data_IF_127220193847
#
_entry.id   IF_127220193847
#
_cell.length_a   1.000
_cell.length_b   1.000
_cell.length_c   1.000
_cell.angle_alpha   90.00
_cell.angle_beta   90.00
_cell.angle_gamma   90.00
#
_symmetry.space_group_name_H-M   'P 1'
#
loop_
_entity.id
_entity.type
_entity.pdbx_description
1 polymer ?
#
# COMPACT_ATOMS: atom_id res chain seq x y z
N UNK A 1 -10.06 -2.06 2.99
CA UNK A 1 -11.25 -2.66 3.29
C UNK A 1 -11.54 -3.79 3.77
N UNK A 2 -12.28 -4.07 4.26
CA UNK A 2 -12.81 -5.06 5.76
C UNK A 2 -12.26 -6.36 5.20
N UNK A 3 -11.91 -6.82 6.00
CA UNK A 3 -11.52 -8.60 6.16
C UNK A 3 -12.75 -9.14 5.24
N UNK A 4 -12.39 -10.21 4.43
CA UNK A 4 -13.60 -10.80 3.67
C UNK A 4 -14.05 -9.99 2.46
N UNK A 5 -13.89 -8.67 1.97
CA UNK A 5 -14.13 -8.16 1.08
C UNK A 5 -13.74 -8.43 -0.39
N UNK A 6 -12.39 -9.07 -0.31
CA UNK A 6 -12.10 -9.41 -1.98
C UNK A 6 -10.74 -8.61 -2.15
N UNK A 7 -10.34 -7.97 -1.22
CA UNK A 7 -8.69 -7.12 -1.57
C UNK A 7 -7.95 -7.97 -2.20
N UNK A 8 -7.22 -9.60 -1.79
CA UNK A 8 -6.30 -9.89 -2.38
C UNK A 8 -7.59 -10.63 -3.67
N UNK A 9 -8.35 -11.37 -3.88
CA UNK A 9 -8.82 -11.73 -5.03
C UNK A 9 -9.05 -10.42 -6.35
N UNK A 10 -9.10 -9.10 -5.49
CA UNK A 10 -9.07 -8.00 -6.66
C UNK A 10 -7.76 -8.16 -7.24
N UNK A 11 -6.58 -8.40 -6.13
CA UNK A 11 -5.35 -7.87 -6.80
C UNK A 11 -4.93 -8.68 -7.73
N UNK A 12 -5.42 -10.16 -8.05
CA UNK A 12 -5.23 -11.25 -8.35
C UNK A 12 -5.73 -10.79 -10.03
N UNK A 13 -7.39 -10.24 -9.81
CA UNK A 13 -8.23 -10.36 -10.86
C UNK A 13 -7.40 -9.22 -12.09
N UNK A 14 -6.72 -7.98 -11.17
CA UNK A 14 -6.44 -6.81 -11.61
C UNK A 14 -5.28 -7.15 -12.75
N UNK A 15 -4.25 -7.89 -11.90
CA UNK A 15 -2.89 -8.42 -12.85
C UNK A 15 -3.27 -9.27 -13.47
N UNK A 16 -4.21 -10.51 -13.95
CA UNK A 16 -4.64 -11.11 -14.52
C UNK A 16 -5.52 -10.55 -15.80
N UNK A 17 -6.21 -9.65 -15.60
CA UNK A 17 -7.33 -9.36 -16.36
C UNK A 17 -6.44 -7.91 -17.54
N UNK A 18 -5.37 -7.32 -16.53
CA UNK A 18 -4.45 -6.41 -17.42
C UNK A 18 -3.61 -7.16 -18.57
N UNK A 19 -2.87 -8.26 -17.85
CA UNK A 19 -2.58 -8.94 -18.74
C UNK A 19 -2.96 -9.41 -19.63
N UNK A 20 -4.09 -10.51 -19.89
CA UNK A 20 -5.01 -10.82 -20.72
C UNK A 20 -5.34 -9.65 -21.54
N UNK A 21 -6.21 -8.44 -21.33
CA UNK A 21 -6.43 -7.22 -22.19
C UNK A 21 -5.35 -6.64 -22.75
N UNK A 22 -3.86 -6.12 -22.57
CA UNK A 22 -3.27 -5.45 -22.81
C UNK A 22 -1.60 -6.04 -23.61
N UNK A 23 -1.74 -7.07 -22.77
CA UNK A 23 -0.67 -8.03 -22.93
C UNK A 23 1.02 -7.42 -22.08
N UNK A 24 0.70 -6.60 -21.53
CA UNK A 24 1.45 -6.05 -20.19
C UNK A 24 1.27 -6.70 -19.03
N UNK A 25 2.67 -6.75 -18.41
CA UNK A 25 2.67 -7.22 -17.39
C UNK A 25 3.05 -8.90 -16.98
N UNK A 26 2.80 -9.08 -15.65
CA UNK A 26 2.67 -10.61 -15.67
C UNK A 26 1.66 -10.68 -14.88
N UNK A 27 0.59 -12.07 -15.30
CA UNK A 27 -0.51 -12.47 -14.16
C UNK A 27 -0.19 -12.87 -13.08
N UNK A 28 -0.42 -12.55 -11.74
CA UNK A 28 -0.33 -13.18 -10.30
C UNK A 28 -1.31 -14.06 -9.74
N UNK A 29 -0.89 -15.06 -10.24
CA UNK A 29 -1.83 -16.29 -9.04
C UNK A 29 -2.00 -15.53 -7.59
N UNK A 30 -3.45 -15.72 -7.24
CA UNK A 30 -4.02 -15.77 -5.85
C UNK A 30 -2.47 -16.33 -4.59
N UNK A 31 -2.81 -17.43 -4.98
CA UNK A 31 -1.75 -18.02 -4.05
C UNK A 31 -0.19 -17.67 -4.14
N UNK A 32 0.02 -16.51 -4.77
CA UNK A 32 1.63 -15.92 -4.61
C UNK A 32 1.57 -14.83 -4.92
N UNK A 33 0.20 -14.03 -3.66
CA UNK A 33 0.05 -12.78 -3.49
C UNK A 33 0.02 -12.50 -1.88
N UNK A 34 -0.13 -13.72 -1.42
CA UNK A 34 -0.26 -14.13 0.28
C UNK A 34 0.73 -15.30 0.30
N UNK A 35 1.67 -15.04 0.69
CA UNK A 35 2.73 -15.81 0.61
C UNK A 35 3.23 -16.81 1.69
N UNK A 36 2.89 -16.33 3.12
CA UNK A 36 3.16 -16.67 4.45
C UNK A 36 2.27 -18.24 4.78
N UNK A 37 2.85 -19.24 4.73
CA UNK A 37 2.21 -20.44 5.51
C UNK A 37 0.76 -20.09 6.09
N UNK A 38 1.09 -19.16 7.37
CA UNK A 38 0.18 -18.39 8.15
C UNK A 38 -1.41 -18.01 6.85
N UNK A 39 -0.76 -17.17 6.12
CA UNK A 39 -2.04 -16.30 5.58
C UNK A 39 -2.84 -17.73 4.69
N UNK A 40 -1.79 -18.23 3.72
CA UNK A 40 -2.28 -19.44 3.19
C UNK A 40 -3.50 -20.44 4.29
N UNK A 41 -2.90 -20.73 5.49
CA UNK A 41 -3.74 -21.52 6.28
C UNK A 41 -4.94 -20.71 6.80
N UNK A 42 -4.86 -19.47 7.24
CA UNK A 42 -5.87 -18.56 7.76
C UNK A 42 -6.97 -17.96 6.70
N UNK A 43 -6.36 -18.07 5.59
CA UNK A 43 -6.97 -17.19 4.37
C UNK A 43 -7.09 -15.74 4.55
N UNK A 44 -6.28 -15.18 5.26
CA UNK A 44 -6.11 -13.63 5.50
C UNK A 44 -4.72 -12.98 4.89
N UNK A 45 -4.49 -11.81 4.53
CA UNK A 45 -3.50 -11.21 4.26
C UNK A 45 -2.88 -10.72 5.58
N UNK A 46 -1.59 -10.84 6.02
CA UNK A 46 -1.19 -11.00 7.87
C UNK A 46 -0.01 -9.59 6.63
N UNK A 47 0.96 -9.87 5.92
CA UNK A 47 1.80 -8.59 5.59
C UNK A 47 1.55 -7.92 4.17
N UNK A 48 2.03 -6.97 4.23
CA UNK A 48 1.75 -6.31 2.95
C UNK A 48 2.44 -7.07 1.50
N UNK A 49 1.76 -6.91 0.67
CA UNK A 49 2.21 -8.23 -0.34
C UNK A 49 2.77 -6.91 -1.81
N UNK A 50 3.76 -6.51 -2.24
CA UNK A 50 3.80 -5.41 -3.22
C UNK A 50 3.88 -6.39 -4.93
N UNK A 51 3.21 -5.85 -5.74
CA UNK A 51 2.47 -6.49 -6.66
C UNK A 51 3.15 -5.24 -7.97
N UNK A 52 3.43 -5.81 -8.93
CA UNK A 52 3.66 -4.81 -10.57
C UNK A 52 2.22 -5.20 -11.48
N UNK A 53 1.81 -4.27 -12.61
CA UNK A 53 1.45 -3.85 -13.74
C UNK A 53 1.09 -2.95 -14.11
N UNK A 54 0.41 -2.85 -15.51
CA UNK A 54 0.49 -1.77 -16.35
C UNK A 54 -0.49 -1.54 -16.92
N UNK A 55 -0.89 -0.80 -17.44
CA UNK A 55 -1.95 -0.33 -18.47
C UNK A 55 -1.15 0.41 -19.33
N UNK A 56 -1.73 0.76 -20.43
CA UNK A 56 -1.21 1.32 -21.91
C UNK A 56 -0.82 3.21 -21.31
N UNK A 57 -1.50 3.37 -20.11
CA UNK A 57 -1.49 5.04 -20.05
C UNK A 57 0.01 5.07 -18.84
N UNK A 58 -0.09 3.46 -17.91
CA UNK A 58 0.67 4.09 -16.44
C UNK A 58 1.01 3.03 -16.30
N UNK A 59 2.43 2.58 -15.20
CA UNK A 59 2.81 1.79 -14.33
C UNK A 59 2.54 1.75 -13.21
N UNK A 60 1.77 0.50 -12.29
CA UNK A 60 1.79 0.97 -11.24
C UNK A 60 2.24 -0.50 -10.33
N UNK A 61 2.94 0.29 -8.79
CA UNK A 61 3.49 -0.36 -7.83
C UNK A 61 2.20 -0.44 -7.05
N UNK A 62 2.00 -1.96 -6.71
CA UNK A 62 0.40 -2.08 -5.64
C UNK A 62 0.89 -2.59 -4.71
N UNK A 63 0.31 -2.22 -3.72
CA UNK A 63 0.33 -2.74 -2.44
C UNK A 63 -1.04 -3.60 -2.01
N UNK A 64 -1.03 -5.03 -1.48
CA UNK A 64 -1.89 -5.56 -0.79
C UNK A 64 -2.17 -5.26 0.38
N UNK A 65 -2.26 -4.70 1.09
CA UNK A 65 -2.82 -4.33 2.20
C UNK A 65 -3.31 -4.96 3.44
N UNK A 66 -3.06 -5.46 4.50
CA UNK A 66 -4.04 -6.57 5.43
C UNK A 66 -5.53 -5.72 6.30
N UNK A 67 -6.52 -6.23 5.67
CA UNK A 67 -7.30 -5.92 6.23
C UNK A 67 -8.38 -6.42 8.04
N UNK A 68 -7.21 -7.12 8.65
CA UNK A 68 -7.96 -7.31 9.85
C UNK A 68 -7.37 -6.37 11.14
N UNK A 69 -8.03 -6.46 11.96
CA UNK A 69 -7.58 -5.43 13.15
C UNK A 69 -6.49 -5.50 13.58
N UNK A 70 -5.81 -6.91 13.98
CA UNK A 70 -4.29 -7.73 14.64
C UNK A 70 -3.34 -6.86 13.61
N UNK A 71 -3.53 -6.29 12.41
CA UNK A 71 -2.47 -6.03 11.25
C UNK A 71 -2.51 -4.51 10.70
N UNK A 72 -3.24 -3.80 11.75
CA UNK A 72 -3.46 -2.22 11.30
C UNK A 72 -1.71 -1.36 11.05
N UNK A 73 -0.58 -1.92 12.26
CA UNK A 73 0.72 -1.48 11.78
C UNK A 73 1.05 -1.52 10.77
N UNK A 74 1.00 -3.43 9.75
CA UNK A 74 0.86 -3.28 8.49
C UNK A 74 0.56 -2.34 7.49
N UNK A 75 -1.00 -2.18 7.78
CA UNK A 75 -1.65 -1.21 6.56
C UNK A 75 -1.13 -0.11 6.58
N UNK A 76 -1.09 0.27 7.58
CA UNK A 76 -0.40 1.86 8.03
C UNK A 76 1.63 2.19 7.51
N UNK A 77 2.00 1.03 7.29
CA UNK A 77 3.15 1.23 6.59
C UNK A 77 3.08 1.28 4.98
N UNK A 78 1.88 0.36 4.80
CA UNK A 78 1.64 0.27 3.30
C UNK A 78 1.12 1.32 3.18
N UNK A 79 -0.21 2.02 3.48
CA UNK A 79 -0.72 3.24 2.88
C UNK A 79 -0.14 4.67 3.33
N UNK A 80 0.92 4.59 4.13
CA UNK A 80 2.01 5.64 3.73
C UNK A 80 2.38 5.73 2.91
N UNK A 81 2.76 4.99 2.23
CA UNK A 81 3.35 4.84 1.25
C UNK A 81 2.59 5.17 -0.50
N UNK A 82 1.35 5.52 -0.13
CA UNK A 82 0.78 5.65 -1.53
C UNK A 82 0.37 6.87 -2.14
N UNK A 83 0.43 7.11 -3.29
CA UNK A 83 -0.10 8.08 -4.31
C UNK A 83 -1.69 7.87 -4.53
N UNK A 84 -2.64 6.87 -4.39
CA UNK A 84 -3.97 6.89 -4.28
C UNK A 84 -3.96 5.26 -3.37
N UNK A 85 -5.37 4.75 -3.21
CA UNK A 85 -5.65 3.73 -2.79
C UNK A 85 -6.81 3.46 -3.29
N UNK A 86 -7.22 2.22 -3.56
CA UNK A 86 -8.21 1.22 -3.96
C UNK A 86 -9.11 1.22 -2.56
N UNK A 87 -10.27 1.62 -2.13
CA UNK A 87 -11.04 0.74 -1.25
C UNK A 87 -12.11 -0.15 -1.47
N UNK A 88 -11.76 -1.12 -1.10
CA UNK A 88 -13.09 -2.47 -1.50
C UNK A 88 -13.51 -2.73 -0.60
N UNK A 89 -15.16 -2.86 -0.85
CA UNK A 89 -16.44 -2.57 -0.42
C UNK A 89 -16.84 -3.89 -0.34
N UNK A 90 -17.60 -4.42 -0.07
CA UNK A 90 -18.27 -5.66 -0.02
C UNK A 90 -19.97 -5.15 -0.39
N UNK A 91 -20.45 -5.13 -1.73
CA UNK A 91 -21.65 -4.72 -2.14
C UNK A 91 -23.12 -5.83 -1.11
N UNK A 92 -22.58 -6.77 -0.66
CA UNK A 92 -23.42 -7.62 0.31
C UNK A 92 -23.31 -7.36 1.66
N UNK A 93 -22.73 -6.54 1.98
CA UNK A 93 -22.20 -6.46 3.43
C UNK A 93 -22.30 -4.81 3.66
N UNK A 94 -21.88 -3.92 2.83
CA UNK A 94 -21.83 -2.29 3.19
C UNK A 94 -20.39 -2.21 3.78
N UNK A 95 -20.37 -1.16 4.25
CA UNK A 95 -19.21 -0.68 4.58
C UNK A 95 -19.08 -1.18 6.10
N UNK A 96 -18.49 -1.90 6.29
CA UNK A 96 -17.76 -2.48 7.64
C UNK A 96 -17.00 -2.02 8.58
N UNK A 97 -16.98 -1.89 10.12
CA UNK A 97 -16.24 -1.48 10.97
C UNK A 97 -14.52 -0.90 10.68
N UNK A 98 -13.95 -2.08 10.27
CA UNK A 98 -12.76 -2.15 9.23
C UNK A 98 -12.58 -0.55 7.93
N UNK A 99 -13.59 -1.27 7.10
CA UNK A 99 -13.72 -0.21 6.28
C UNK A 99 -13.68 1.49 6.80
N UNK A 100 -14.03 1.60 7.42
CA UNK A 100 -13.86 2.98 8.52
C UNK A 100 -13.01 3.23 8.89
N UNK A 101 -12.47 2.48 10.08
CA UNK A 101 -11.13 2.65 9.87
C UNK A 101 -10.03 2.57 9.04
N UNK A 102 -10.37 2.14 8.16
CA UNK A 102 -8.93 1.77 7.30
C UNK A 102 -8.91 3.60 6.51
N UNK A 103 -10.18 3.79 6.15
CA UNK A 103 -10.90 5.30 5.46
C UNK A 103 -10.21 6.61 6.32
N UNK A 104 -10.10 6.09 7.39
CA UNK A 104 -9.57 7.18 8.75
C UNK A 104 -8.31 7.14 8.32
N UNK A 105 -7.28 6.08 9.11
CA UNK A 105 -5.96 6.09 8.74
C UNK A 105 -5.26 6.11 7.40
N UNK A 106 -6.31 5.96 6.42
CA UNK A 106 -5.71 6.40 4.89
C UNK A 106 -5.66 8.12 4.71
N UNK A 107 -6.46 8.90 5.95
CA UNK A 107 -6.34 10.07 5.93
C UNK A 107 -5.66 10.60 7.00
N UNK A 108 -5.17 9.99 7.87
CA UNK A 108 -4.09 10.23 8.77
C UNK A 108 -2.65 10.00 8.24
N UNK A 109 -2.46 8.95 7.31
CA UNK A 109 -1.35 8.82 6.69
C UNK A 109 -1.12 9.92 5.85
N UNK A 110 -1.49 10.40 5.14
CA UNK A 110 -2.04 11.49 3.96
C UNK A 110 -2.20 10.91 2.65
N UNK A 111 -3.01 9.80 2.50
CA UNK A 111 -3.11 8.94 1.21
C UNK A 111 -4.05 10.56 0.47
N UNK A 112 -3.72 10.60 -0.61
CA UNK A 112 -4.40 12.16 -1.50
C UNK A 112 -5.60 12.08 -2.15
N UNK A 113 -6.22 10.63 -2.17
CA UNK A 113 -6.77 9.71 -3.56
C UNK A 113 -7.51 8.30 -3.32
N UNK A 114 -8.67 8.46 -3.04
CA UNK A 114 -9.21 7.17 -3.02
C UNK A 114 -9.87 6.89 -3.83
N UNK A 115 -10.06 5.70 -5.32
CA UNK A 115 -11.25 5.33 -5.93
C UNK A 115 -11.89 4.07 -4.92
N UNK A 116 -13.09 3.77 -5.48
CA UNK A 116 -13.92 2.52 -4.85
C UNK A 116 -14.51 1.53 -5.66
N UNK A 117 -13.83 0.73 -5.05
CA UNK A 117 -14.28 -0.95 -5.66
C UNK A 117 -15.39 -1.59 -5.08
N UNK A 118 -16.73 -1.51 -5.13
CA UNK A 118 -17.83 -1.98 -4.95
C UNK A 118 -17.57 -3.77 -5.66
N UNK A 119 -17.34 -4.47 -4.62
CA UNK A 119 -17.06 -5.93 -4.97
C UNK A 119 -18.28 -6.70 -4.59
N UNK A 120 -18.38 -7.96 -5.57
CA UNK A 120 -19.02 -9.21 -4.93
C UNK A 120 -20.86 -8.45 -5.63
N UNK A 121 -20.59 -7.85 -6.87
CA UNK A 121 -21.92 -7.26 -7.17
C UNK A 121 -22.55 -8.52 -7.72
N UNK A 122 -22.18 -9.68 -8.37
CA UNK A 122 -22.37 -10.79 -8.87
C UNK A 122 -23.57 -11.36 -7.93
N UNK A 123 -23.55 -10.61 -6.42
CA UNK A 123 -24.33 -11.43 -5.46
C UNK A 123 -25.54 -10.54 -5.14
N UNK A 124 -25.73 -9.75 -5.77
CA UNK A 124 -27.07 -8.69 -5.50
C UNK A 124 -27.42 -8.51 -6.61
N UNK A 125 -28.90 -8.96 -6.78
CA UNK A 125 -29.72 -9.04 -7.97
C UNK A 125 -30.78 -7.31 -7.22
N UNK A 126 -30.64 -6.26 -6.88
CA UNK A 126 -31.12 -5.06 -6.26
C UNK A 126 -30.51 -4.26 -6.30
N UNK A 127 -30.88 -3.31 -7.60
CA UNK A 127 -30.28 -2.18 -7.67
C UNK A 127 -30.51 -1.14 -6.50
N UNK A 128 -31.43 -0.97 -6.04
CA UNK A 128 -31.68 0.04 -5.09
C UNK A 128 -30.71 -0.30 -3.52
N UNK A 129 -30.63 -1.71 -3.35
CA UNK A 129 -29.56 -1.98 -2.24
C UNK A 129 -28.20 -1.37 -2.90
N UNK A 130 -27.45 -1.70 -4.23
CA UNK A 130 -26.03 -1.25 -4.70
C UNK A 130 -26.53 0.67 -4.30
N UNK A 131 -27.86 1.22 -4.53
CA UNK A 131 -27.69 2.45 -4.28
C UNK A 131 -27.27 2.82 -3.37
N UNK A 132 -28.02 2.11 -2.08
CA UNK A 132 -28.18 2.56 -0.71
C UNK A 132 -26.24 2.19 -0.28
N UNK A 133 -25.68 1.04 -0.64
CA UNK A 133 -24.52 1.02 -0.28
C UNK A 133 -23.62 1.84 -1.17
N UNK A 134 -23.36 2.47 -2.24
CA UNK A 134 -22.93 3.23 -2.83
C UNK A 134 -23.28 4.53 -1.73
N UNK A 135 -24.67 4.75 -1.50
CA UNK A 135 -24.43 6.02 -0.82
C UNK A 135 -23.86 5.98 0.66
N UNK A 136 -24.17 4.69 1.59
CA UNK A 136 -23.36 4.85 2.85
C UNK A 136 -21.82 5.13 2.75
N UNK A 137 -21.39 4.55 1.64
CA UNK A 137 -19.97 4.44 1.13
C UNK A 137 -19.23 6.08 0.95
N UNK A 138 -20.02 6.82 0.20
CA UNK A 138 -19.85 8.20 -0.45
C UNK A 138 -19.84 8.90 1.33
N UNK A 139 -20.82 8.58 2.15
CA UNK A 139 -21.12 9.45 3.33
C UNK A 139 -20.04 9.03 4.16
N UNK A 140 -19.80 7.97 4.07
CA UNK A 140 -18.32 7.81 5.25
C UNK A 140 -17.03 8.37 4.73
N UNK A 141 -16.88 8.65 3.40
CA UNK A 141 -15.46 9.04 2.76
C UNK A 141 -15.71 10.59 3.17
N UNK A 142 -17.08 11.41 2.90
CA UNK A 142 -16.88 12.53 3.37
C UNK A 142 -16.83 12.89 4.86
N UNK A 143 -17.08 12.15 5.60
CA UNK A 143 -16.86 12.03 7.04
C UNK A 143 -15.47 12.05 7.69
N UNK A 144 -14.54 11.14 6.76
CA UNK A 144 -13.28 11.58 6.81
C UNK A 144 -12.68 12.81 5.84
N UNK A 145 -13.22 13.69 5.17
CA UNK A 145 -12.55 14.84 4.73
C UNK A 145 -12.12 14.12 3.26
N UNK A 146 -12.47 13.07 2.59
CA UNK A 146 -12.32 12.75 1.20
C UNK A 146 -13.70 13.10 0.49
N UNK A 147 -14.01 13.34 -0.38
CA UNK A 147 -14.81 14.40 -1.73
C UNK A 147 -15.50 12.94 -2.39
N UNK A 148 -16.09 12.17 -1.11
CA UNK A 148 -17.21 11.32 -1.10
C UNK A 148 -18.27 11.18 -2.24
N UNK A 149 -18.18 12.58 -2.53
CA UNK A 149 -19.90 12.84 -3.70
C UNK A 149 -18.48 12.70 -5.27
N UNK A 150 -17.48 13.30 -4.92
CA UNK A 150 -16.85 13.13 -6.45
C UNK A 150 -16.01 12.02 -6.74
N UNK A 151 -16.01 10.91 -5.79
CA UNK A 151 -14.98 9.73 -5.66
C UNK A 151 -15.73 8.90 -6.84
N UNK A 152 -14.77 8.36 -7.91
CA UNK A 152 -15.53 7.17 -8.06
C UNK A 152 -15.54 5.78 -7.84
N UNK A 153 -16.96 5.50 -8.05
CA UNK A 153 -17.09 3.66 -7.32
C UNK A 153 -17.53 2.96 -8.60
N UNK A 154 -17.13 1.90 -8.85
CA UNK A 154 -16.53 1.21 -9.86
C UNK A 154 -17.61 -0.40 -9.27
N UNK A 155 -18.78 -0.79 -9.80
CA UNK A 155 -19.32 -2.05 -9.50
C UNK A 155 -18.48 -2.92 -9.83
N UNK A 156 -18.37 -3.80 -9.26
CA UNK A 156 -17.86 -5.09 -10.00
C UNK A 156 -17.85 -6.57 -9.11
N UNK A 157 -17.25 -7.46 -9.85
CA UNK A 157 -16.89 -8.63 -9.15
C UNK A 157 -15.91 -8.76 -9.14
N UNK A 158 -14.61 -9.24 -8.41
CA UNK A 158 -13.06 -9.59 -8.40
C UNK A 158 -12.90 -11.21 -8.77
N UNK A 159 -14.15 -12.13 -8.05
CA UNK A 159 -13.90 -13.25 -8.69
C UNK A 159 -13.86 -13.68 -9.55
N UNK A 160 -15.32 -12.77 -10.29
CA UNK A 160 -15.90 -13.05 -11.58
C UNK A 160 -14.57 -12.71 -12.71
N UNK A 161 -14.00 -11.57 -12.52
CA UNK A 161 -13.09 -11.00 -13.45
C UNK A 161 -12.11 -12.26 -13.38
N UNK A 162 -11.97 -12.80 -12.54
CA UNK A 162 -10.78 -13.40 -11.90
C UNK A 162 -10.64 -15.07 -12.54
N UNK A 163 -12.14 -15.38 -12.66
CA UNK A 163 -12.70 -16.61 -13.56
C UNK A 163 -12.63 -16.21 -15.45
N UNK A 164 -13.16 -15.18 -15.60
CA UNK A 164 -12.92 -14.71 -16.88
C UNK A 164 -12.94 -13.45 -17.30
N UNK A 165 -11.14 -12.91 -17.23
CA UNK A 165 -11.14 -11.62 -17.61
C UNK A 165 -11.48 -10.85 -18.64
N UNK A 166 -12.25 -11.79 -19.91
CA UNK A 166 -12.80 -11.64 -21.16
C UNK A 166 -14.85 -11.29 -20.62
N UNK A 167 -15.21 -11.55 -19.56
CA UNK A 167 -16.46 -10.89 -19.51
C UNK A 167 -16.82 -9.55 -19.10
N UNK A 168 -17.93 -9.24 -19.06
CA UNK A 168 -18.08 -7.91 -18.44
C UNK A 168 -17.59 -7.77 -16.88
N UNK A 169 -17.09 -8.03 -16.22
CA UNK A 169 -16.36 -8.29 -14.96
C UNK A 169 -15.09 -7.91 -15.21
N UNK A 170 -14.65 -8.26 -16.29
CA UNK A 170 -13.21 -7.68 -16.95
C UNK A 170 -13.24 -6.38 -16.69
N UNK A 171 -14.08 -6.24 -18.25
CA UNK A 171 -14.94 -4.52 -18.55
C UNK A 171 -14.59 -3.84 -17.17
N UNK A 172 -15.31 -4.28 -16.12
CA UNK A 172 -14.84 -3.37 -14.53
C UNK A 172 -13.96 -3.23 -14.32
N UNK A 173 -12.70 -4.27 -14.42
CA UNK A 173 -11.06 -4.23 -14.01
C UNK A 173 -10.74 -2.96 -14.67
N UNK A 174 -11.12 -3.10 -16.21
CA UNK A 174 -10.27 -1.57 -16.94
C UNK A 174 -11.37 -0.47 -16.68
N UNK A 175 -12.42 -0.41 -16.30
CA UNK A 175 -13.19 0.67 -16.00
C UNK A 175 -12.54 1.35 -14.51
N UNK A 176 -12.06 0.13 -14.00
CA UNK A 176 -11.65 1.00 -12.50
C UNK A 176 -9.94 1.67 -13.05
N UNK A 177 -9.40 0.90 -13.93
CA UNK A 177 -8.14 1.77 -14.14
C UNK A 177 -8.46 2.88 -14.86
N UNK A 178 -9.41 3.30 -15.68
CA UNK A 178 -9.41 4.06 -17.03
C UNK A 178 -9.99 5.54 -15.74
N UNK A 179 -10.67 5.45 -14.75
CA UNK A 179 -11.62 5.88 -14.20
C UNK A 179 -10.08 6.44 -12.90
N UNK A 180 -8.88 5.63 -12.63
CA UNK A 180 -7.59 5.83 -11.27
C UNK A 180 -7.09 6.42 -12.75
N UNK A 181 -6.60 6.30 -13.85
CA UNK A 181 -5.86 7.34 -14.39
C UNK A 181 -6.58 9.54 -14.71
N UNK A 182 -7.87 8.86 -14.78
CA UNK A 182 -8.39 10.25 -14.75
C UNK A 182 -8.27 11.01 -13.44
N UNK A 183 -8.84 10.33 -12.41
CA UNK A 183 -8.98 10.99 -11.16
C UNK A 183 -8.00 10.98 -10.25
N UNK A 184 -6.57 10.05 -10.64
CA UNK A 184 -5.79 10.18 -9.38
C UNK A 184 -4.38 11.04 -10.46
N UNK A 185 -4.23 11.91 -10.49
CA UNK A 185 -2.88 12.58 -11.19
C UNK A 185 -1.53 11.78 -11.08
N UNK A 186 -0.51 12.10 -12.14
CA UNK A 186 0.45 11.05 -12.05
C UNK A 186 1.49 12.58 -10.69
N UNK A 187 2.09 11.61 -9.81
CA UNK A 187 2.38 12.43 -8.94
C UNK A 187 3.73 12.80 -9.10
N UNK A 188 4.09 14.00 -8.52
CA UNK A 188 4.80 15.09 -8.90
C UNK A 188 6.33 14.32 -7.91
N UNK A 189 8.02 13.88 -8.38
CA UNK A 189 8.34 13.18 -7.88
C UNK A 189 9.93 14.16 -7.57
N UNK A 190 9.71 14.28 -6.15
CA UNK A 190 11.01 15.23 -5.50
C UNK A 190 12.93 14.54 -6.47
N UNK A 191 12.80 14.81 -7.31
CA UNK A 191 14.04 13.85 -7.87
C UNK A 191 15.14 14.68 -7.67
N UNK A 192 15.27 15.44 -7.64
CA UNK A 192 16.05 16.88 -7.34
C UNK A 192 16.68 17.05 -6.26
N UNK A 193 15.75 16.63 -5.25
CA UNK A 193 16.15 17.14 -3.34
C UNK A 193 16.99 15.64 -3.29
N UNK A 194 17.91 15.43 -1.82
CA UNK A 194 18.94 14.76 -1.60
C UNK A 194 17.80 13.26 -0.89
N UNK A 195 18.60 12.07 -1.69
CA UNK A 195 17.97 10.92 -1.46
C UNK A 195 17.66 10.43 -0.02
N UNK A 196 16.38 10.00 0.31
CA UNK A 196 15.99 9.62 1.10
C UNK A 196 15.11 8.26 0.89
N UNK A 197 15.24 7.13 1.95
CA UNK A 197 14.31 6.22 1.72
C UNK A 197 14.02 5.51 3.06
N UNK A 198 12.73 5.44 3.72
CA UNK A 198 12.21 5.12 4.98
C UNK A 198 12.52 3.21 4.99
N UNK A 199 13.54 2.50 5.44
CA UNK A 199 13.19 1.06 5.88
C UNK A 199 12.25 0.48 5.94
N UNK A 200 11.30 -0.25 5.10
CA UNK A 200 10.32 -1.14 5.36
C UNK A 200 10.44 -2.67 5.99
N UNK A 201 11.48 -2.88 5.36
CA UNK A 201 11.57 -4.63 5.95
C UNK A 201 13.08 -4.44 5.46
N UNK A 202 13.93 -5.93 6.56
CA UNK A 202 15.40 -6.33 5.64
C UNK A 202 14.93 -7.91 6.25
N UNK A 203 16.23 -7.75 5.16
CA UNK A 203 16.41 -9.73 5.13
C UNK A 203 18.12 -9.90 4.31
N UNK A 204 18.39 -11.07 4.47
CA UNK A 204 19.57 -11.13 3.67
C UNK A 204 19.61 -12.14 2.61
N UNK A 205 20.10 -11.95 2.11
CA UNK A 205 20.23 -12.91 0.37
C UNK A 205 21.62 -13.82 0.63
N UNK A 206 21.53 -14.98 1.02
CA UNK A 206 22.76 -15.80 1.23
C UNK A 206 23.66 -15.29 -0.51
N UNK A 207 25.26 -15.03 0.13
CA UNK A 207 26.11 -14.96 -1.05
C UNK A 207 26.46 -13.49 -1.68
N UNK A 208 24.96 -12.60 -1.18
CA UNK A 208 25.15 -11.33 -2.04
C UNK A 208 24.84 -10.23 -0.79
N UNK A 209 24.45 -10.20 0.73
CA UNK A 209 24.42 -9.54 1.53
C UNK A 209 23.31 -9.46 2.44
N UNK A 210 23.08 -8.05 3.13
CA UNK A 210 22.09 -7.40 3.53
C UNK A 210 20.97 -6.90 2.50
N UNK A 211 19.69 -6.48 2.62
CA UNK A 211 19.09 -6.32 1.37
C UNK A 211 17.78 -5.06 2.46
N UNK A 212 18.09 -3.85 2.47
CA UNK A 212 16.94 -2.92 2.51
C UNK A 212 15.79 -2.88 1.49
N UNK A 213 14.73 -2.91 2.18
CA UNK A 213 13.52 -2.58 1.38
C UNK A 213 12.62 -1.01 1.58
N UNK A 214 12.14 -0.30 0.54
CA UNK A 214 11.45 0.78 0.81
C UNK A 214 11.08 1.54 -0.48
N UNK A 215 10.24 2.44 -0.20
CA UNK A 215 9.65 3.29 -1.54
C UNK A 215 10.95 4.42 -1.15
N UNK A 216 11.22 5.01 -2.24
CA UNK A 216 12.69 6.45 -2.28
C UNK A 216 11.60 7.35 -2.40
N UNK A 217 11.61 7.81 -1.03
CA UNK A 217 10.49 9.34 -1.07
C UNK A 217 11.06 10.61 -1.53
N UNK A 218 12.64 10.55 -1.93
CA UNK A 218 13.13 11.78 -2.40
C UNK A 218 14.62 11.60 -2.84
N UNK A 219 15.05 12.18 -4.18
CA UNK A 219 15.88 11.95 -4.57
C UNK A 219 15.96 10.61 -5.56
N UNK A 220 17.73 11.01 -5.89
CA UNK A 220 17.54 9.51 -6.80
C UNK A 220 19.25 8.86 -5.99
N UNK A 221 18.85 6.95 -6.09
CA UNK A 221 20.27 6.53 -5.54
C UNK A 221 20.81 5.82 -7.10
N UNK A 222 22.07 5.75 -6.70
CA UNK A 222 22.86 4.88 -7.76
C UNK A 222 23.46 3.65 -6.94
N UNK A 223 23.82 2.78 -7.89
CA UNK A 223 24.45 1.81 -7.41
C UNK A 223 25.98 2.06 -7.56
N UNK A 224 26.96 1.89 -6.42
CA UNK A 224 28.01 2.78 -5.55
C UNK A 224 27.85 3.74 -4.52
N UNK A 225 26.59 4.21 -4.89
CA UNK A 225 26.48 5.82 -3.80
C UNK A 225 26.64 5.02 -2.33
N UNK A 226 27.35 5.67 -1.48
CA UNK A 226 27.71 6.28 -0.11
C UNK A 226 26.48 6.51 0.16
N UNK A 227 25.22 6.24 1.52
CA UNK A 227 24.42 6.69 1.92
C UNK A 227 24.70 6.22 3.50
N UNK A 228 24.04 7.17 4.56
CA UNK A 228 24.05 6.80 6.05
C UNK A 228 22.66 6.28 6.40
N UNK A 229 22.44 5.32 7.15
CA UNK A 229 21.29 4.76 7.84
C UNK A 229 21.32 5.66 9.22
N UNK A 230 20.26 6.35 9.27
CA UNK A 230 20.16 7.26 10.49
C UNK A 230 18.87 6.66 10.75
N UNK A 231 18.62 7.26 12.37
CA UNK A 231 17.67 6.66 13.14
C UNK A 231 17.69 5.63 14.33
N UNK A 232 17.09 5.43 15.14
CA UNK A 232 16.99 4.12 16.11
C UNK A 232 18.29 4.11 16.81
N UNK A 233 19.55 4.87 16.79
CA UNK A 233 20.61 4.81 16.91
C UNK A 233 21.48 5.80 17.44
N UNK A 234 22.04 6.25 18.01
CA UNK A 234 23.07 7.52 18.45
C UNK A 234 23.48 8.52 17.53
N UNK A 235 24.48 7.43 16.50
CA UNK A 235 24.85 8.39 15.41
C UNK A 235 24.36 7.35 14.48
N UNK A 236 24.64 8.37 12.81
CA UNK A 236 24.51 7.55 11.80
C UNK A 236 25.28 6.54 11.09
N UNK A 237 24.77 5.62 10.39
CA UNK A 237 26.07 4.54 9.96
C UNK A 237 26.24 4.90 8.15
N UNK A 238 27.72 4.81 8.02
CA UNK A 238 27.81 5.14 6.60
C UNK A 238 27.76 3.59 5.84
N UNK A 239 27.42 3.02 4.74
CA UNK A 239 27.44 2.12 4.04
C UNK A 239 26.85 2.27 2.65
N UNK A 240 27.51 1.68 1.97
CA UNK A 240 27.32 1.46 0.11
C UNK A 240 26.45 0.47 -0.43
N UNK A 241 25.36 1.49 -1.19
CA UNK A 241 24.38 0.77 -2.01
C UNK A 241 25.84 -0.10 -3.00
N UNK A 242 25.72 -1.62 -2.85
CA UNK A 242 26.14 -2.20 -3.97
C UNK A 242 25.20 -3.18 -5.12
N UNK A 243 24.19 -2.87 -5.05
CA UNK A 243 22.85 -3.13 -6.10
C UNK A 243 21.63 -2.55 -5.77
N UNK A 244 20.86 -2.43 -6.74
CA UNK A 244 19.86 -1.67 -6.55
C UNK A 244 18.47 -2.78 -7.57
N UNK A 245 17.14 -3.45 -6.56
CA UNK A 245 16.58 -4.21 -7.47
C UNK A 245 15.18 -4.11 -7.34
N UNK A 246 14.06 -4.22 -8.46
CA UNK A 246 12.95 -3.82 -8.04
C UNK A 246 12.57 -4.33 -9.23
N UNK A 247 10.89 -4.96 -8.26
CA UNK A 247 10.75 -6.34 -9.20
C UNK A 247 11.40 -7.45 -9.90
N UNK A 248 12.05 -8.15 -8.71
CA UNK A 248 13.32 -8.86 -9.47
C UNK A 248 14.12 -8.01 -10.74
N UNK A 249 14.29 -7.52 -10.91
CA UNK A 249 14.66 -6.67 -12.17
C UNK A 249 16.10 -5.93 -10.72
N UNK A 250 17.28 -6.06 -11.64
CA UNK A 250 18.56 -5.26 -11.57
C UNK A 250 18.18 -3.97 -12.13
N UNK A 251 18.64 -2.87 -11.55
CA UNK A 251 18.62 -1.63 -11.82
C UNK A 251 19.84 -1.06 -11.79
N UNK A 252 20.41 0.36 -12.18
CA UNK A 252 21.69 1.07 -12.22
C UNK A 252 21.36 2.06 -11.36
N UNK A 253 20.16 2.33 -11.11
CA UNK A 253 19.66 3.73 -10.38
C UNK A 253 18.06 3.58 -9.99
N UNK A 254 17.79 4.02 -8.98
CA UNK A 254 16.33 4.24 -8.68
C UNK A 254 16.13 5.67 -8.43
N UNK A 255 14.68 6.28 -8.66
CA UNK A 255 14.39 7.78 -8.00
C UNK A 255 13.14 7.43 -6.89
N UNK A 256 12.72 8.89 -7.11
CA UNK A 256 11.73 9.03 -5.51
C UNK A 256 10.71 8.69 -6.32
N UNK A 257 9.49 7.90 -6.14
CA UNK A 257 8.34 7.10 -6.11
C UNK A 257 8.61 5.58 -6.40
N UNK A 258 10.36 5.30 -6.66
CA UNK A 258 10.57 3.50 -6.73
C UNK A 258 10.53 2.90 -5.54
N UNK A 259 9.55 1.35 -5.65
CA UNK A 259 9.87 0.65 -4.65
C UNK A 259 11.06 -0.28 -4.28
N UNK A 260 11.93 -0.27 -3.82
CA UNK A 260 13.03 -0.74 -4.29
C UNK A 260 13.74 -2.03 -2.96
N UNK A 261 14.28 -2.47 -3.58
CA UNK A 261 15.48 -3.32 -2.74
C UNK A 261 16.93 -2.55 -2.86
N UNK A 262 17.39 -1.98 -1.77
CA UNK A 262 18.96 -1.78 -1.86
C UNK A 262 19.31 -2.56 -1.17
N UNK A 263 21.02 -3.26 -2.08
CA UNK A 263 21.64 -4.18 -1.29
C UNK A 263 22.99 -3.13 -1.12
N UNK A 264 23.04 -3.58 0.39
CA UNK A 264 23.79 -2.99 1.46
C UNK A 264 25.45 -3.27 1.40
N UNK A 265 26.67 -2.83 1.46
CA UNK A 265 27.59 -3.73 2.17
C UNK A 265 28.36 -2.69 3.37
N UNK A 266 28.81 -3.45 4.40
CA UNK A 266 29.26 -2.34 5.28
C UNK A 266 28.29 -2.21 6.65
N UNK A 267 26.81 -3.59 6.85
CA UNK A 267 26.01 -3.64 7.26
C UNK A 267 25.43 -4.92 7.72
N UNK A 268 25.02 -5.78 8.49
CA UNK A 268 23.89 -7.30 8.71
C UNK A 268 22.82 -6.49 9.15
N UNK A 269 22.37 -7.88 8.96
CA UNK A 269 20.70 -7.78 8.71
C UNK A 269 20.00 -7.39 10.14
N UNK A 270 20.98 -7.54 10.83
CA UNK A 270 20.52 -7.41 12.79
C UNK A 270 21.09 -5.89 13.11
N UNK A 271 21.67 -5.53 12.89
CA UNK A 271 22.14 -3.55 12.66
C UNK A 271 21.34 -3.09 11.76
N UNK A 272 20.21 -3.32 11.23
CA UNK A 272 19.14 -2.68 10.24
C UNK A 272 18.19 -2.88 11.01
N UNK A 273 17.23 -1.76 11.28
CA UNK A 273 15.45 -1.91 11.79
C UNK A 273 14.66 -0.74 10.98
N UNK A 274 14.00 -1.73 10.66
CA UNK A 274 12.54 -1.16 10.36
C UNK A 274 12.21 0.20 10.97
N UNK A 275 12.10 1.63 10.35
CA UNK A 275 11.53 2.73 11.05
C UNK A 275 13.08 3.48 10.88
N UNK A 276 14.52 2.74 10.25
CA UNK A 276 15.37 3.97 9.89
C UNK A 276 15.26 4.08 8.69
N UNK A 277 16.49 5.20 8.21
CA UNK A 277 16.05 5.85 7.25
C UNK A 277 17.56 5.37 6.39
N UNK A 278 17.58 5.25 4.98
CA UNK A 278 18.74 5.53 4.16
C UNK A 278 18.52 6.97 3.71
N UNK A 279 19.55 7.62 3.23
CA UNK A 279 19.58 8.72 3.16
C UNK A 279 20.76 9.30 2.41
N UNK A 280 20.89 10.14 1.86
CA UNK A 280 22.19 11.11 1.26
C UNK A 280 22.85 11.53 2.73
N UNK A 281 24.33 11.23 2.69
CA UNK A 281 25.21 11.68 4.02
C UNK A 281 24.67 12.76 4.09
N UNK A 282 24.77 13.27 5.44
CA UNK A 282 24.48 14.67 6.37
C UNK A 282 23.21 15.49 5.94
N UNK A 283 22.35 15.05 4.98
CA UNK A 283 21.13 15.18 4.72
C UNK A 283 19.73 15.33 5.77
N UNK A 284 19.71 14.50 6.24
CA UNK A 284 18.73 14.32 7.60
C UNK A 284 19.35 14.01 8.76
N UNK A 285 18.51 14.30 10.08
CA UNK A 285 19.28 14.03 11.44
C UNK A 285 17.48 13.44 12.36
N UNK A 286 18.03 12.00 13.14
CA UNK A 286 17.37 12.05 14.12
C UNK A 286 16.88 13.32 14.99
N UNK A 287 15.74 13.41 15.08
CA UNK A 287 14.97 13.90 16.46
C UNK A 287 14.85 13.86 17.56
N UNK A 288 15.10 13.40 19.48
CA UNK A 288 14.33 13.49 20.23
C UNK A 288 13.52 14.18 21.31
N UNK A 289 13.63 15.47 20.48
CA UNK A 289 12.61 16.53 21.03
C UNK A 289 11.67 16.77 19.74
N UNK A 290 10.68 16.75 19.46
CA UNK A 290 9.61 17.16 18.73
C UNK A 290 7.81 17.46 19.20
N UNK A 291 7.36 18.07 18.31
CA UNK A 291 5.86 18.27 18.92
C UNK A 291 5.27 17.80 17.74
N UNK A 292 4.03 16.39 18.39
CA UNK A 292 3.32 16.10 17.82
C UNK A 292 2.01 16.39 17.97
N UNK A 293 0.78 16.46 16.36
CA UNK A 293 -0.54 16.08 16.83
C UNK A 293 -0.75 14.56 16.86
N UNK A 294 -1.87 14.30 17.97
CA UNK A 294 -2.28 13.39 18.42
C UNK A 294 -3.72 13.40 17.93
N UNK A 295 -4.36 12.45 17.00
CA UNK A 295 -5.97 11.78 16.87
C UNK A 295 -5.99 10.69 17.83
N UNK A 296 -6.77 10.95 18.66
CA UNK A 296 -7.05 9.38 19.73
C UNK A 296 -8.70 9.18 19.06
N UNK A 297 -8.43 7.87 18.46
CA UNK A 297 -9.44 6.92 17.78
C UNK A 297 -10.95 7.19 19.08
N UNK A 298 -12.21 7.39 18.23
CA UNK A 298 -13.34 7.09 19.61
C UNK A 298 -13.91 5.84 19.27
N UNK A 299 -14.78 5.40 20.21
CA UNK A 299 -14.89 4.43 20.40
C UNK A 299 -15.71 3.36 18.95
N UNK A 300 -16.39 3.71 18.62
CA UNK A 300 -17.18 4.10 17.48
C UNK A 300 -16.30 4.03 16.33
N UNK A 301 -14.47 3.89 16.33
CA UNK A 301 -14.38 3.95 15.31
C UNK A 301 -12.83 2.76 15.65
N UNK A 302 -13.34 2.01 16.45
CA UNK A 302 -12.61 0.81 16.80
C UNK A 302 -11.29 0.96 18.11
N UNK A 303 -11.60 2.40 18.62
CA UNK A 303 -10.47 2.90 19.72
C UNK A 303 -10.88 2.73 21.09
N UNK A 304 -10.48 2.89 22.03
CA UNK A 304 -10.44 2.33 23.62
C UNK A 304 -11.82 2.74 23.79
N UNK A 305 -12.12 1.96 24.98
CA UNK A 305 -13.49 2.36 25.87
C UNK A 305 -13.14 2.87 27.41
N UNK A 306 -11.84 2.88 27.37
CA UNK A 306 -11.57 3.68 28.82
C UNK A 306 -10.71 4.81 28.89
N UNK A 307 -10.61 5.64 30.05
CA UNK A 307 -9.61 6.70 30.43
C UNK A 307 -8.15 6.13 30.04
N UNK A 308 -7.11 7.03 29.58
CA UNK A 308 -6.17 7.06 29.98
C UNK A 308 -5.39 7.68 30.86
N UNK A 309 -4.01 7.41 31.82
CA UNK A 309 -4.03 8.48 32.31
C UNK A 309 -2.29 8.75 32.31
N UNK A 310 -1.84 9.58 32.79
CA UNK A 310 -0.26 10.08 32.82
C UNK A 310 0.38 8.57 32.73
N UNK A 311 1.79 8.52 32.16
CA UNK A 311 2.46 7.64 32.01
C UNK A 311 1.83 6.07 30.85
N UNK A 312 0.60 6.04 30.87
CA UNK A 312 -0.03 5.19 29.19
C UNK A 312 1.07 4.91 28.77
N UNK A 313 1.48 3.68 28.27
CA UNK A 313 1.79 3.49 26.85
C UNK A 313 1.08 2.34 26.13
N UNK A 314 1.04 2.98 25.17
CA UNK A 314 -0.05 1.57 24.40
C UNK A 314 0.53 0.78 23.34
#
# INVERSE_FOLDING_TARGET
GHVDHGKTTLTAAITKTLHERYQLGEAVDFANIDKAPEERERGITISTAHVEYETPNRHYAHVDCPGHADYVKNMITGAAQMDGAILVCSATDGPMPQTREHILLSRQVGVPYIVVFLNKCDMVDDEELLELVEMEVRELLNEYEFPGDDTPIIRGSALKALEDPSSEWGDKIVELFEQIDEYIPAPERDVDKPFLMPVEDVFSITGRGTVATGRVERGVLKVQDEVELVGLTEEPRKVVVTGVEMFRKLLDSAQAGDNIGALLRGVQRDEIERGQVLAKPGSVNAHTKFMAEIYVLKKEEGGRHTPFFDGYRP
#
